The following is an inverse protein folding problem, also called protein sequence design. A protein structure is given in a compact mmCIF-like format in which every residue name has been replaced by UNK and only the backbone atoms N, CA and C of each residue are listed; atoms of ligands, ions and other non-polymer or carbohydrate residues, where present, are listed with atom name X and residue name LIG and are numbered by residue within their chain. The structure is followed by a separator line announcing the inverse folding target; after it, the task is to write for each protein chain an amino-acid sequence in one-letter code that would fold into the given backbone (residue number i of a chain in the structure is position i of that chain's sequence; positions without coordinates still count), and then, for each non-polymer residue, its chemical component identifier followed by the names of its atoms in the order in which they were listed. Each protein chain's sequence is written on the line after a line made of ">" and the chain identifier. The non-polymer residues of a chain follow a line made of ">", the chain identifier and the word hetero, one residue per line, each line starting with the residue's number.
data_IF_760710241491
#
_entry.id   IF_760710241491
#
_cell.length_a   1.000
_cell.length_b   1.000
_cell.length_c   1.000
_cell.angle_alpha   90.00
_cell.angle_beta   90.00
_cell.angle_gamma   90.00
#
_symmetry.space_group_name_H-M   'P 1'
#
loop_
_entity.id
_entity.type
_entity.pdbx_description
1 polymer ?
#
# COMPACT_ATOMS: atom_id res chain seq x y z
N UNK A 1 -14.59 2.26 18.59
CA UNK A 1 -14.19 1.51 17.23
C UNK A 1 -15.03 0.47 16.80
N UNK A 2 -15.98 0.96 16.24
CA UNK A 2 -17.12 0.23 15.74
C UNK A 2 -16.87 -0.84 14.88
N UNK A 3 -17.31 -2.54 14.92
CA UNK A 3 -16.75 -3.82 14.19
C UNK A 3 -17.00 -3.32 12.93
N UNK A 4 -17.95 -2.64 12.67
CA UNK A 4 -17.96 -1.96 10.81
C UNK A 4 -17.03 -1.35 10.08
N UNK A 5 -16.56 -0.24 11.25
CA UNK A 5 -15.36 0.31 10.48
C UNK A 5 -14.08 -0.54 10.22
N UNK A 6 -13.46 -1.44 10.76
CA UNK A 6 -13.02 -2.48 11.17
C UNK A 6 -12.65 -3.11 9.94
N UNK A 7 -14.05 -3.84 9.74
CA UNK A 7 -14.19 -4.63 8.50
C UNK A 7 -14.47 -3.88 7.39
N UNK A 8 -14.79 -2.93 6.89
CA UNK A 8 -14.38 -1.90 6.02
C UNK A 8 -13.27 -1.31 5.32
N UNK A 9 -12.56 -0.99 6.26
CA UNK A 9 -11.29 -0.40 6.45
C UNK A 9 -10.44 -1.78 5.68
N UNK A 10 -10.91 -3.24 6.45
CA UNK A 10 -10.03 -4.32 5.87
C UNK A 10 -9.70 -4.59 4.47
N UNK A 11 -11.70 -4.78 4.34
CA UNK A 11 -12.13 -4.80 2.86
C UNK A 11 -11.16 -4.21 1.98
N UNK A 12 -11.43 -2.90 2.29
CA UNK A 12 -10.98 -2.14 1.35
C UNK A 12 -9.41 -1.90 0.81
N UNK A 13 -8.72 -2.20 1.90
CA UNK A 13 -7.28 -2.37 2.16
C UNK A 13 -6.72 -3.81 1.17
N UNK A 14 -7.44 -4.83 1.64
CA UNK A 14 -7.46 -6.00 1.10
C UNK A 14 -7.73 -5.91 -0.43
N UNK A 15 -8.49 -5.28 -0.84
CA UNK A 15 -9.11 -5.74 -2.07
C UNK A 15 -8.06 -4.24 -3.22
N UNK A 16 -7.61 -3.33 -2.62
CA UNK A 16 -6.68 -2.02 -3.18
C UNK A 16 -5.00 -2.71 -3.37
N UNK A 17 -4.57 -3.78 -2.30
CA UNK A 17 -3.45 -4.78 -2.28
C UNK A 17 -2.92 -6.13 -2.67
N UNK A 18 -4.57 -6.17 -3.37
CA UNK A 18 -4.76 -7.70 -3.92
C UNK A 18 -4.42 -7.68 -5.71
N UNK A 19 -3.05 -8.39 -5.83
CA UNK A 19 -2.15 -8.50 -7.00
C UNK A 19 -1.10 -7.50 -7.17
N UNK A 20 -0.84 -7.18 -6.25
CA UNK A 20 -0.20 -5.99 -6.41
C UNK A 20 1.78 -6.88 -6.26
N UNK A 21 2.63 -5.89 -6.98
CA UNK A 21 3.96 -6.68 -6.94
C UNK A 21 4.34 -7.20 -5.89
N UNK A 22 4.14 -6.23 -4.62
CA UNK A 22 4.85 -6.67 -3.39
C UNK A 22 4.15 -8.32 -2.96
N UNK A 23 2.95 -8.77 -3.78
CA UNK A 23 2.49 -10.17 -3.34
C UNK A 23 3.56 -11.56 -4.20
N UNK A 24 3.32 -10.30 -5.74
CA UNK A 24 4.42 -11.16 -6.17
C UNK A 24 5.87 -11.86 -6.07
N UNK A 25 6.78 -10.33 -5.18
CA UNK A 25 7.64 -10.55 -4.97
C UNK A 25 7.43 -11.79 -3.30
N UNK A 26 6.51 -11.61 -2.57
CA UNK A 26 6.09 -12.56 -1.48
C UNK A 26 6.46 -14.09 -2.10
N UNK A 27 5.82 -14.09 -3.44
CA UNK A 27 5.61 -15.55 -3.60
C UNK A 27 7.25 -16.09 -4.02
N UNK A 28 8.11 -15.35 -4.80
CA UNK A 28 9.00 -15.58 -5.28
C UNK A 28 9.93 -15.56 -4.23
N UNK A 29 10.10 -15.08 -3.22
CA UNK A 29 10.66 -15.51 -1.62
C UNK A 29 10.27 -16.56 -1.50
N UNK A 30 8.98 -16.95 -0.92
CA UNK A 30 8.19 -18.31 -0.50
C UNK A 30 8.48 -19.95 -1.17
N UNK A 31 8.94 -19.33 -2.43
CA UNK A 31 9.39 -20.61 -3.61
C UNK A 31 10.58 -20.39 -3.84
N UNK A 32 11.58 -19.78 -2.68
CA UNK A 32 13.14 -19.62 -3.17
C UNK A 32 13.33 -20.16 -1.45
N UNK A 33 12.41 -20.11 -0.47
CA UNK A 33 12.46 -20.31 1.00
C UNK A 33 12.45 -21.45 0.93
N UNK A 34 13.05 -22.57 2.37
CA UNK A 34 13.02 -23.79 2.68
C UNK A 34 11.78 -23.65 3.51
N UNK A 35 11.38 -22.34 4.45
CA UNK A 35 10.06 -22.48 4.93
C UNK A 35 8.68 -21.59 4.71
N UNK A 36 7.76 -21.70 4.38
CA UNK A 36 6.92 -21.02 3.63
C UNK A 36 6.18 -20.22 5.06
N UNK A 37 6.28 -20.38 6.13
CA UNK A 37 5.88 -19.89 7.65
C UNK A 37 6.81 -18.60 7.78
N UNK A 38 8.17 -19.06 7.67
CA UNK A 38 8.67 -17.73 7.76
C UNK A 38 8.74 -17.01 6.39
N UNK A 39 8.50 -16.40 5.79
CA UNK A 39 8.46 -16.07 4.36
C UNK A 39 7.00 -15.09 4.63
N UNK A 40 5.82 -16.08 4.85
CA UNK A 40 4.67 -15.21 5.73
C UNK A 40 4.90 -14.46 7.29
N UNK A 41 5.11 -14.72 7.70
CA UNK A 41 5.87 -14.05 9.29
C UNK A 41 6.28 -13.24 8.86
N UNK A 42 7.46 -12.69 7.82
CA UNK A 42 8.28 -11.67 7.45
C UNK A 42 7.04 -10.49 6.77
N UNK A 43 7.10 -11.32 5.55
CA UNK A 43 5.88 -10.13 4.52
C UNK A 43 4.96 -9.79 5.73
N UNK A 44 4.13 -10.46 6.04
CA UNK A 44 3.36 -9.79 7.57
C UNK A 44 3.62 -8.70 8.14
N UNK A 45 4.70 -8.73 8.89
CA UNK A 45 5.31 -8.16 10.00
C UNK A 45 5.77 -6.73 9.17
N UNK A 46 6.31 -7.30 7.73
CA UNK A 46 7.14 -5.88 6.77
C UNK A 46 5.58 -5.10 6.40
N UNK A 47 4.50 -5.35 6.18
CA UNK A 47 3.09 -4.77 6.02
C UNK A 47 2.28 -4.41 7.47
N UNK A 48 2.46 -4.86 8.44
CA UNK A 48 2.26 -4.26 9.93
C UNK A 48 2.73 -2.85 9.98
N UNK A 49 4.38 -3.23 10.06
CA UNK A 49 5.13 -2.23 10.18
C UNK A 49 5.39 -0.62 9.09
N UNK A 50 4.80 -1.16 7.85
CA UNK A 50 5.09 0.21 7.05
C UNK A 50 3.65 0.56 6.86
N UNK A 51 2.69 -0.14 7.20
CA UNK A 51 1.21 0.64 7.94
C UNK A 51 1.06 1.39 8.56
N UNK A 52 1.68 1.04 9.52
CA UNK A 52 2.04 1.58 11.43
C UNK A 52 2.71 3.09 10.84
N UNK A 53 4.11 2.99 10.30
CA UNK A 53 4.39 4.33 9.98
C UNK A 53 3.47 4.74 9.25
N UNK A 54 2.72 4.45 8.34
CA UNK A 54 2.29 5.66 6.98
C UNK A 54 1.50 6.29 8.02
N UNK A 55 0.48 5.08 8.41
CA UNK A 55 -0.56 5.92 9.31
C UNK A 55 -0.12 6.99 10.63
N UNK A 56 1.22 7.00 11.49
CA UNK A 56 1.95 7.47 12.01
C UNK A 56 1.86 9.39 11.66
N UNK A 57 2.58 8.88 10.03
CA UNK A 57 2.96 10.10 9.42
C UNK A 57 1.78 10.97 8.86
N UNK A 58 0.74 10.30 8.31
CA UNK A 58 -0.08 10.40 7.75
C UNK A 58 -1.33 11.35 9.07
N UNK A 59 -0.82 10.50 10.19
CA UNK A 59 -2.10 11.40 10.90
C UNK A 59 -1.05 12.28 11.70
N UNK A 60 0.27 12.38 11.71
CA UNK A 60 0.90 13.76 11.96
C UNK A 60 0.76 14.91 11.17
N UNK A 61 0.92 14.42 9.93
CA UNK A 61 0.60 15.23 8.75
C UNK A 61 -0.59 15.75 8.64
N UNK A 62 -1.55 15.46 9.03
CA UNK A 62 -3.04 15.63 8.80
C UNK A 62 -3.05 17.21 10.09
N UNK A 63 -2.23 16.82 11.12
CA UNK A 63 -1.93 18.32 12.27
C UNK A 63 -1.76 19.46 11.17
N UNK A 64 -0.91 19.74 10.41
CA UNK A 64 -0.33 20.52 9.77
C UNK A 64 -0.98 20.98 8.25
N UNK A 65 -1.59 20.13 7.69
CA UNK A 65 -1.99 20.34 6.46
C UNK A 65 -3.76 20.21 6.09
N UNK A 66 -4.48 20.85 5.83
CA UNK A 66 -5.89 20.71 5.69
C UNK A 66 -6.04 19.38 4.90
N UNK A 67 -6.82 18.21 5.18
CA UNK A 67 -7.36 17.06 4.22
C UNK A 67 -7.21 17.14 2.98
N UNK A 68 -8.05 18.49 2.53
CA UNK A 68 -8.37 18.72 1.50
C UNK A 68 -7.02 19.11 0.40
N UNK A 69 -6.30 19.70 0.88
CA UNK A 69 -4.44 19.87 0.13
C UNK A 69 -3.34 18.55 0.15
N UNK A 70 -4.40 17.56 0.84
CA UNK A 70 -3.56 16.16 0.90
C UNK A 70 -4.04 15.29 -0.37
N UNK A 71 -5.82 15.42 -0.35
CA UNK A 71 -6.65 14.56 -1.31
C UNK A 71 -5.66 16.09 -2.83
N UNK A 72 -5.75 16.45 -2.97
CA UNK A 72 -5.40 17.54 -4.28
C UNK A 72 -4.31 16.28 -4.80
N UNK A 73 -2.85 16.99 -3.77
CA UNK A 73 -1.64 16.57 -4.03
C UNK A 73 -1.67 15.00 -4.26
N UNK A 74 -2.28 13.99 -3.76
CA UNK A 74 -2.46 12.85 -4.08
C UNK A 74 -2.92 12.67 -5.21
N UNK A 75 -3.95 13.11 -6.16
CA UNK A 75 -4.49 13.04 -6.54
C UNK A 75 -3.91 13.20 -8.23
N UNK A 76 -3.52 14.84 -7.90
CA UNK A 76 -2.24 15.22 -8.87
C UNK A 76 -0.80 14.01 -9.49
N UNK A 77 -0.63 14.03 -8.11
CA UNK A 77 0.47 12.89 -8.37
C UNK A 77 0.03 11.34 -8.98
N UNK A 78 -0.80 11.05 -9.13
CA UNK A 78 -1.50 9.67 -9.30
C UNK A 78 -2.09 10.00 -10.70
N UNK A 79 -2.40 11.68 -11.14
CA UNK A 79 -2.17 11.54 -12.95
C UNK A 79 -1.20 11.43 -13.41
N UNK A 80 -0.44 12.41 -12.68
CA UNK A 80 1.08 12.56 -13.73
C UNK A 80 1.96 10.83 -13.44
N UNK A 81 2.06 10.06 -12.27
CA UNK A 81 2.42 9.26 -12.75
C UNK A 81 1.42 8.13 -13.70
N UNK A 82 0.42 7.98 -13.77
CA UNK A 82 -0.19 7.48 -14.87
C UNK A 82 0.21 8.04 -16.28
N UNK A 83 -0.08 9.36 -16.15
CA UNK A 83 0.54 9.77 -17.88
C UNK A 83 2.41 9.21 -18.20
N UNK A 84 2.90 9.37 -17.33
CA UNK A 84 4.30 9.04 -17.57
C UNK A 84 4.34 7.59 -17.86
N UNK A 85 3.84 6.67 -16.85
CA UNK A 85 3.43 5.42 -17.20
C UNK A 85 2.90 4.74 -18.61
N UNK A 86 1.98 5.22 -18.63
CA UNK A 86 1.65 5.51 -20.36
C UNK A 86 2.83 5.83 -21.48
N UNK A 87 3.58 7.21 -21.19
CA UNK A 87 4.28 7.76 -22.19
C UNK A 87 5.30 6.43 -22.42
N UNK A 88 6.01 6.06 -21.09
CA UNK A 88 6.75 5.07 -20.93
C UNK A 88 6.38 3.63 -22.09
N UNK A 89 5.17 3.51 -21.96
CA UNK A 89 4.69 2.17 -22.21
C UNK A 89 4.47 2.46 -23.80
N UNK A 90 4.32 3.67 -24.69
CA UNK A 90 4.46 3.54 -25.88
C UNK A 90 6.14 4.04 -26.41
N UNK A 91 7.07 4.52 -25.83
CA UNK A 91 7.88 4.86 -25.92
C UNK A 91 9.11 3.54 -25.64
N UNK A 92 8.56 1.86 -25.63
CA UNK A 92 9.02 0.98 -25.40
C UNK A 92 8.38 0.02 -26.69
#
# INVERSE_FOLDING_TARGET
>A
MDWKTLFTAFGAIFLAELGDKTQVATVCFAAGSKSFWSVFAGSALALVATSFIACLAGSALNRFLPVRWVHLGAGLLFIAIGILTVIRSLRG
#
